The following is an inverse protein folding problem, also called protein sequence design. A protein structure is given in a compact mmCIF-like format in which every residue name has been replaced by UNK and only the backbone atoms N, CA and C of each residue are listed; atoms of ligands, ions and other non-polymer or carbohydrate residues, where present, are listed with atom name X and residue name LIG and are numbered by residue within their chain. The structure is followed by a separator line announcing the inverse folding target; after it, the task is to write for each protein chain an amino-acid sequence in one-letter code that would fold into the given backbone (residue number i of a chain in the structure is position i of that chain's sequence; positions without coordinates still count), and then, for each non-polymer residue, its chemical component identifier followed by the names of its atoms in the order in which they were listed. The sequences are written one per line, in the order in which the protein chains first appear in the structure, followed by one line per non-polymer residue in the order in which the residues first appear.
data_IF_524595830980
#
_entry.id   IF_524595830980
#
_cell.length_a   1.000
_cell.length_b   1.000
_cell.length_c   1.000
_cell.angle_alpha   90.00
_cell.angle_beta   90.00
_cell.angle_gamma   90.00
#
_symmetry.space_group_name_H-M   'P 1'
#
loop_
_entity.id
_entity.type
_entity.pdbx_description
1 polymer ?
#
# COMPACT_ATOMS: atom_id res chain seq x y z
N UNK A 1 -17.47 24.12 -3.94
CA UNK A 1 -15.71 24.16 -3.85
C UNK A 1 -15.32 24.08 -5.28
N UNK A 2 -14.28 24.87 -6.11
CA UNK A 2 -14.38 24.69 -7.20
C UNK A 2 -13.88 23.17 -7.70
N UNK A 3 -14.19 22.58 -8.70
CA UNK A 3 -13.51 21.44 -8.82
C UNK A 3 -11.55 21.01 -8.92
N UNK A 4 -11.16 22.07 -8.91
CA UNK A 4 -9.76 22.18 -8.95
C UNK A 4 -9.41 21.87 -7.59
N UNK A 5 -9.72 22.52 -6.61
CA UNK A 5 -9.24 22.58 -5.46
C UNK A 5 -10.14 21.15 -4.61
N UNK A 6 -10.44 20.59 -4.72
CA UNK A 6 -11.27 18.92 -4.37
C UNK A 6 -10.94 18.37 -4.66
N UNK A 7 -9.82 18.51 -5.72
CA UNK A 7 -9.20 16.98 -6.26
C UNK A 7 -7.48 17.53 -5.60
N UNK A 8 -7.16 18.64 -5.47
CA UNK A 8 -6.24 19.04 -4.79
C UNK A 8 -6.36 18.74 -3.17
N UNK A 9 -7.47 18.77 -2.60
CA UNK A 9 -7.86 18.57 -1.24
C UNK A 9 -7.77 17.49 -0.76
N UNK A 10 -8.65 16.60 -1.63
CA UNK A 10 -8.64 15.11 -1.84
C UNK A 10 -7.24 14.37 -1.49
N UNK A 11 -6.44 15.08 -2.97
CA UNK A 11 -5.53 13.95 -2.80
C UNK A 11 -4.25 14.13 -1.67
N UNK A 12 -4.05 15.44 -1.23
CA UNK A 12 -3.01 15.73 0.02
C UNK A 12 -3.60 15.17 1.17
N UNK A 13 -5.13 15.39 1.03
CA UNK A 13 -5.92 14.43 2.78
C UNK A 13 -5.28 12.47 2.43
N UNK A 14 -5.77 12.36 1.01
CA UNK A 14 -5.28 10.93 1.28
C UNK A 14 -3.55 10.58 1.39
N UNK A 15 -3.08 11.57 0.58
CA UNK A 15 -1.05 11.56 0.67
C UNK A 15 -0.83 11.40 1.92
N UNK A 16 -1.11 12.55 2.61
CA UNK A 16 -1.13 12.20 3.94
C UNK A 16 -1.13 10.80 4.91
N UNK A 17 -2.29 10.61 4.52
CA UNK A 17 -2.73 9.13 5.11
C UNK A 17 -1.69 8.07 4.81
N UNK A 18 -1.58 7.89 3.34
CA UNK A 18 -0.46 6.96 2.34
C UNK A 18 0.93 7.20 3.47
N UNK A 19 1.16 8.33 3.62
CA UNK A 19 2.40 9.05 4.46
C UNK A 19 2.38 8.15 6.24
N UNK A 20 1.28 8.33 6.80
CA UNK A 20 0.72 7.94 7.97
C UNK A 20 1.12 6.34 8.20
N UNK A 21 0.00 6.13 7.16
CA UNK A 21 0.24 4.33 7.08
C UNK A 21 1.77 3.76 7.04
N UNK A 22 2.66 4.12 5.94
CA UNK A 22 3.84 4.10 5.69
C UNK A 22 4.43 3.76 7.31
N UNK A 23 4.49 5.43 7.94
CA UNK A 23 5.13 5.08 8.97
C UNK A 23 4.97 4.18 10.25
N UNK A 24 3.52 3.82 10.34
CA UNK A 24 2.83 3.00 11.41
C UNK A 24 2.93 1.06 10.95
N UNK A 25 3.69 1.16 9.58
CA UNK A 25 3.79 -0.23 9.23
C UNK A 25 4.82 -0.93 9.78
N UNK A 26 5.98 -0.13 9.87
CA UNK A 26 7.01 -0.69 11.43
C UNK A 26 6.50 -1.20 12.75
N UNK A 27 5.62 -0.74 12.73
CA UNK A 27 4.61 -1.39 14.35
C UNK A 27 4.06 -2.64 13.84
N UNK A 28 3.58 -2.94 12.95
CA UNK A 28 3.52 -4.63 11.98
C UNK A 28 4.51 -5.28 12.43
N UNK A 29 5.30 -5.73 13.07
CA UNK A 29 6.70 -6.36 13.40
C UNK A 29 6.35 -8.31 13.50
N UNK A 30 7.40 -8.54 12.41
CA UNK A 30 6.35 -9.71 12.48
C UNK A 30 6.93 -11.04 13.46
N UNK A 31 8.39 -10.84 14.14
CA UNK A 31 8.43 -11.37 15.24
C UNK A 31 8.06 -11.30 16.39
N UNK A 32 7.14 -10.44 16.62
CA UNK A 32 6.94 -10.26 18.27
C UNK A 32 5.22 -10.86 18.25
N UNK A 33 4.62 -11.39 17.54
CA UNK A 33 3.03 -11.71 17.79
C UNK A 33 2.32 -10.93 17.01
N UNK A 34 1.01 -11.10 17.48
CA UNK A 34 -0.53 -10.03 17.05
C UNK A 34 -0.55 -9.14 17.91
N UNK A 35 -0.92 -9.23 19.26
CA UNK A 35 -1.38 -8.78 19.60
C UNK A 35 -1.36 -7.14 20.43
N UNK A 36 -0.04 -7.14 19.95
CA UNK A 36 0.04 -5.20 19.80
C UNK A 36 0.42 -4.61 18.32
N UNK A 37 0.21 -5.11 17.34
CA UNK A 37 -0.58 -4.83 16.12
C UNK A 37 -1.28 -3.90 16.13
N UNK A 38 -1.02 -2.61 15.55
CA UNK A 38 -2.47 -1.29 15.17
C UNK A 38 -3.21 -2.10 14.53
N UNK A 39 -3.65 -2.87 14.33
CA UNK A 39 -4.77 -3.41 13.47
C UNK A 39 -5.89 -2.31 13.06
N UNK A 40 -6.66 -1.97 14.28
CA UNK A 40 -8.32 -1.35 14.59
C UNK A 40 -6.92 0.36 13.82
N UNK A 41 -6.51 0.78 13.61
CA UNK A 41 -5.75 2.06 13.26
C UNK A 41 -5.50 1.95 11.82
N UNK A 42 -4.66 0.56 11.17
CA UNK A 42 -5.26 0.49 10.27
C UNK A 42 -6.15 0.27 8.99
N UNK A 43 -7.35 -0.48 10.20
CA UNK A 43 -8.51 -0.45 9.29
C UNK A 43 -8.85 0.77 8.98
N UNK A 44 -9.08 1.70 10.29
CA UNK A 44 -8.95 3.00 10.18
C UNK A 44 -8.84 4.07 8.91
N UNK A 45 -7.73 4.06 8.86
CA UNK A 45 -6.60 4.60 7.72
C UNK A 45 -7.46 4.15 6.27
N UNK A 46 -7.47 2.24 6.32
CA UNK A 46 -7.95 1.73 4.72
C UNK A 46 -9.20 2.29 4.28
N UNK A 47 -10.33 2.33 5.35
CA UNK A 47 -11.35 2.70 5.61
C UNK A 47 -11.93 4.54 5.10
N UNK A 48 -10.76 4.63 5.55
CA UNK A 48 -10.73 6.58 5.15
C UNK A 48 -10.59 6.61 3.92
N UNK A 49 -9.55 6.61 3.44
CA UNK A 49 -8.30 5.99 1.83
C UNK A 49 -9.56 5.62 1.15
N UNK A 50 -10.42 4.48 1.45
CA UNK A 50 -11.46 4.26 0.24
C UNK A 50 -12.81 4.68 0.55
N UNK A 51 -13.09 5.50 1.40
CA UNK A 51 -14.10 6.70 1.32
C UNK A 51 -13.68 7.96 0.59
N UNK A 52 -12.61 8.24 0.38
CA UNK A 52 -11.99 9.21 -0.02
C UNK A 52 -11.94 9.08 -1.42
N UNK A 53 -11.51 7.83 -1.85
CA UNK A 53 -11.12 7.23 -3.24
C UNK A 53 -13.14 7.16 -3.83
N UNK A 54 -13.68 6.82 -3.27
CA UNK A 54 -15.10 6.73 -3.66
C UNK A 54 -15.92 8.19 -3.83
N UNK A 55 -15.60 8.85 -2.75
CA UNK A 55 -16.24 10.07 -2.47
C UNK A 55 -15.93 10.81 -4.02
N UNK A 56 -14.06 11.04 -4.79
CA UNK A 56 -13.37 11.44 -5.64
C UNK A 56 -13.97 10.83 -6.84
N UNK A 57 -14.22 9.77 -6.94
CA UNK A 57 -14.92 9.04 -7.93
C UNK A 57 -16.54 9.50 -8.43
N UNK A 58 -17.09 9.79 -7.23
CA UNK A 58 -18.98 10.38 -7.09
C UNK A 58 -18.49 11.89 -7.63
N UNK A 59 -17.96 12.82 -7.25
CA UNK A 59 -17.75 13.85 -7.47
C UNK A 59 -17.10 14.21 -9.03
N UNK A 60 -16.16 13.84 -9.42
CA UNK A 60 -15.12 14.02 -10.65
C UNK A 60 -15.78 13.06 -11.65
N UNK A 61 -17.05 11.76 -11.77
CA UNK A 61 -17.39 11.30 -12.56
C UNK A 61 -18.74 12.56 -13.18
N UNK A 62 -19.38 13.35 -12.49
CA UNK A 62 -19.86 14.39 -13.12
C UNK A 62 -19.24 15.68 -13.84
N UNK A 63 -17.88 15.95 -13.40
CA UNK A 63 -17.28 17.00 -13.75
C UNK A 63 -17.04 16.46 -15.57
N UNK A 64 -17.08 18.06 -16.49
CA UNK A 64 -16.84 17.86 -17.58
C UNK A 64 -15.03 17.44 -17.70
N UNK A 65 -14.61 17.66 -18.52
CA UNK A 65 -13.56 17.19 -18.95
C UNK A 65 -12.22 17.91 -18.87
N UNK A 66 -11.82 17.84 -17.94
CA UNK A 66 -10.66 18.76 -17.42
C UNK A 66 -9.12 18.71 -17.16
N UNK A 67 -8.25 19.22 -18.02
CA UNK A 67 -6.89 18.60 -18.30
C UNK A 67 -6.30 18.89 -17.18
N UNK A 68 -6.41 19.77 -15.95
CA UNK A 68 -5.95 19.92 -14.86
C UNK A 68 -6.40 18.22 -13.77
N UNK A 69 -7.48 18.45 -14.29
CA UNK A 69 -7.66 17.30 -13.03
C UNK A 69 -7.45 16.18 -13.52
N UNK A 70 -7.69 15.88 -14.84
CA UNK A 70 -6.91 14.10 -15.03
C UNK A 70 -5.21 14.31 -14.85
N UNK A 71 -4.69 15.26 -15.06
CA UNK A 71 -2.96 15.33 -14.68
C UNK A 71 -3.10 15.24 -13.07
N UNK A 72 -3.46 16.22 -12.33
CA UNK A 72 -3.53 16.33 -10.62
C UNK A 72 -3.69 14.49 -10.24
N UNK A 73 -4.79 13.82 -11.05
CA UNK A 73 -5.42 12.20 -10.53
C UNK A 73 -3.98 11.51 -10.75
N UNK A 74 -3.06 11.77 -11.61
CA UNK A 74 -2.02 11.06 -12.06
C UNK A 74 -0.86 11.33 -11.54
N UNK A 75 -0.86 12.95 -11.21
CA UNK A 75 0.15 13.13 -10.50
C UNK A 75 0.26 12.33 -8.40
N UNK A 76 -0.87 12.59 -8.11
CA UNK A 76 -1.42 12.11 -6.73
C UNK A 76 -1.28 10.74 -6.71
N UNK A 77 -1.82 9.47 -8.03
CA UNK A 77 -1.55 8.30 -8.03
C UNK A 77 -0.25 7.79 -7.94
N UNK A 78 1.12 8.45 -8.47
CA UNK A 78 2.42 8.54 -8.15
C UNK A 78 2.86 8.81 -7.30
N UNK A 79 2.45 9.97 -6.54
CA UNK A 79 3.31 10.43 -5.17
C UNK A 79 1.92 9.30 -4.11
N UNK A 80 0.82 8.94 -4.24
CA UNK A 80 1.14 7.67 -3.34
C UNK A 80 1.27 6.31 -3.31
N UNK A 81 2.09 5.88 -4.52
CA UNK A 81 2.54 4.66 -4.79
C UNK A 81 4.25 5.43 -4.03
N UNK A 82 4.61 5.94 -4.45
CA UNK A 82 6.15 6.17 -3.75
C UNK A 82 6.13 6.83 -1.88
N UNK A 83 4.99 7.44 -1.60
CA UNK A 83 4.70 7.26 -0.35
C UNK A 83 4.52 5.92 0.24
N UNK A 84 4.28 4.65 -0.31
CA UNK A 84 4.22 3.97 0.17
C UNK A 84 5.23 2.90 0.23
N UNK A 85 5.95 3.21 -0.73
CA UNK A 85 7.08 2.40 -1.24
C UNK A 85 8.15 2.10 -0.03
N UNK A 86 8.70 2.89 0.86
CA UNK A 86 9.32 2.51 2.30
C UNK A 86 8.60 1.83 3.42
N UNK A 87 7.23 1.57 3.50
CA UNK A 87 6.25 1.02 4.28
C UNK A 87 6.78 -0.74 4.36
N UNK A 88 6.33 -0.95 5.29
CA UNK A 88 6.67 -2.65 6.11
C UNK A 88 5.53 -3.66 5.58
N UNK A 89 5.94 -4.52 5.32
CA UNK A 89 4.39 -5.58 5.07
C UNK A 89 3.68 -5.64 6.23
N UNK A 90 2.11 -5.39 5.90
CA UNK A 90 1.00 -4.93 6.97
C UNK A 90 0.59 -6.24 7.50
N UNK A 91 0.10 -6.54 6.39
CA UNK A 91 -0.88 -8.14 6.13
C UNK A 91 -0.61 -9.45 6.15
N UNK A 92 1.06 -9.66 5.24
CA UNK A 92 1.47 -10.74 4.65
C UNK A 92 2.76 -11.06 4.61
N UNK A 93 3.43 -11.87 5.32
CA UNK A 93 5.19 -12.14 5.52
C UNK A 93 4.86 -12.41 3.89
N UNK A 94 4.57 -13.18 2.78
CA UNK A 94 5.07 -13.91 1.93
C UNK A 94 5.71 -13.58 0.96
N UNK A 95 6.32 -12.48 1.36
CA UNK A 95 7.30 -11.85 -0.14
C UNK A 95 8.61 -12.43 0.75
N UNK A 96 8.73 -13.22 1.66
CA UNK A 96 10.04 -13.82 1.62
C UNK A 96 9.90 -14.99 1.44
N UNK A 97 8.67 -15.86 1.82
CA UNK A 97 8.56 -17.00 0.98
C UNK A 97 8.58 -17.00 -0.84
N UNK A 98 8.52 -15.60 -1.88
CA UNK A 98 8.33 -15.77 -2.33
C UNK A 98 10.05 -15.05 -2.79
N UNK A 99 10.45 -14.71 -2.42
CA UNK A 99 12.58 -14.58 -2.33
C UNK A 99 12.85 -16.13 -2.07
N UNK A 100 12.65 -16.92 -1.11
CA UNK A 100 13.08 -17.99 -0.94
C UNK A 100 12.70 -18.65 -2.12
N UNK A 101 11.62 -18.92 -2.67
CA UNK A 101 11.46 -19.51 -3.74
C UNK A 101 12.41 -19.68 -5.17
N UNK A 102 12.24 -18.01 -5.35
CA UNK A 102 12.91 -17.71 -6.27
C UNK A 102 14.64 -17.68 -6.35
N UNK A 103 14.95 -18.22 -5.27
CA UNK A 103 16.51 -17.96 -4.71
C UNK A 103 16.68 -19.69 -5.30
N UNK A 104 16.01 -20.55 -4.28
CA UNK A 104 15.77 -22.33 -4.70
C UNK A 104 15.62 -22.40 -6.04
N UNK A 105 14.81 -21.99 -6.66
CA UNK A 105 14.73 -22.07 -8.22
C UNK A 105 15.78 -21.93 -9.23
N UNK A 106 16.83 -20.42 -8.54
CA UNK A 106 17.74 -20.12 -9.71
C UNK A 106 18.86 -20.93 -9.14
N UNK A 107 18.80 -22.12 -7.86
CA UNK A 107 19.62 -23.00 -8.04
C UNK A 107 19.38 -24.39 -8.30
N UNK A 108 18.66 -24.47 -9.08
CA UNK A 108 17.92 -25.91 -9.92
C UNK A 108 17.32 -26.47 -9.16
N UNK A 109 16.62 -26.13 -7.98
CA UNK A 109 15.81 -26.92 -7.02
C UNK A 109 14.01 -26.75 -6.95
N UNK A 110 13.80 -27.29 -6.73
CA UNK A 110 12.11 -26.98 -7.36
C UNK A 110 12.03 -26.67 -5.59
N UNK A 111 11.09 -25.63 -5.60
CA UNK A 111 10.35 -24.73 -4.31
C UNK A 111 9.57 -25.53 -3.79
N UNK A 112 8.72 -26.40 -4.52
CA UNK A 112 7.57 -27.17 -4.33
C UNK A 112 8.08 -28.63 -3.52
N UNK A 113 9.13 -28.95 -3.75
CA UNK A 113 9.55 -30.60 -3.50
C UNK A 113 10.30 -30.00 -1.49
N UNK A 114 10.72 -28.92 -1.09
CA UNK A 114 11.27 -28.77 -0.25
C UNK A 114 10.54 -27.88 0.66
N UNK A 115 10.39 -27.83 2.00
CA UNK A 115 10.14 -26.71 2.74
C UNK A 115 11.34 -25.95 3.29
N UNK A 116 10.82 -24.70 3.82
CA UNK A 116 11.99 -23.47 3.59
C UNK A 116 13.26 -23.93 4.88
N UNK A 117 12.67 -24.91 5.86
CA UNK A 117 13.42 -25.46 6.92
C UNK A 117 14.13 -26.56 6.72
N UNK A 118 14.20 -27.10 5.75
CA UNK A 118 14.94 -28.66 4.97
C UNK A 118 15.79 -28.04 3.68
N UNK A 119 16.15 -26.23 3.47
CA UNK A 119 17.00 -25.91 2.59
C UNK A 119 17.70 -25.13 3.00
N UNK A 120 18.79 -24.84 3.97
CA UNK A 120 19.61 -23.92 4.76
C UNK A 120 20.38 -23.49 4.00
N UNK A 121 21.13 -23.76 3.00
CA UNK A 121 22.64 -23.46 2.64
C UNK A 121 22.59 -23.18 1.51
N UNK A 122 22.54 -21.86 1.21
CA UNK A 122 22.50 -21.30 -0.05
C UNK A 122 23.20 -19.76 0.09
#
# INVERSE_FOLDING_TARGET
MRPRLQVVFLGITSLLLYLFLAKISTEFNWGEGYADRPILTYLGIYSSLSLLFFGACFIFSKQPEDRFIFWAMIAFGLLFRFAILPAQQIQEDDVYRYLWDGKVFSNNINPFEYAPSEVHDF
#
